data_IF_792580890355
#
_entry.id   IF_792580890355
#
_cell.length_a   1.000
_cell.length_b   1.000
_cell.length_c   1.000
_cell.angle_alpha   90.00
_cell.angle_beta   90.00
_cell.angle_gamma   90.00
#
_symmetry.space_group_name_H-M   'P 1'
#
loop_
_entity.id
_entity.type
_entity.pdbx_description
1 polymer ?
#
# COMPACT_ATOMS: atom_id res chain seq x y z
N UNK A 1 -16.75 8.94 0.36
CA UNK A 1 -16.64 10.18 -0.84
C UNK A 1 -17.74 10.55 -1.94
N UNK A 2 -17.74 11.61 -2.13
CA UNK A 2 -19.07 11.36 -3.60
C UNK A 2 -18.55 10.65 -4.52
N UNK A 3 -19.12 10.27 -5.67
CA UNK A 3 -18.85 9.86 -7.15
C UNK A 3 -18.69 11.36 -7.26
N UNK A 4 -17.77 11.35 -8.37
CA UNK A 4 -17.19 12.38 -9.19
C UNK A 4 -17.42 12.19 -10.91
N UNK A 5 -17.24 12.36 -11.95
CA UNK A 5 -17.36 11.90 -12.91
C UNK A 5 -15.75 12.50 -13.37
N UNK A 6 -15.21 11.27 -14.04
CA UNK A 6 -13.58 12.18 -14.20
C UNK A 6 -13.37 13.84 -15.89
N UNK A 7 -14.41 13.13 -16.37
CA UNK A 7 -14.43 14.17 -17.34
C UNK A 7 -14.96 16.03 -16.67
N UNK A 8 -15.18 15.89 -15.31
CA UNK A 8 -15.62 17.36 -14.66
C UNK A 8 -14.59 17.15 -13.72
N UNK A 9 -13.61 16.38 -13.65
CA UNK A 9 -12.38 16.68 -12.29
C UNK A 9 -11.13 16.58 -13.42
N UNK A 10 -10.77 15.71 -14.04
CA UNK A 10 -9.54 15.67 -14.88
C UNK A 10 -9.58 16.72 -16.05
N UNK A 11 -7.97 17.59 -16.72
CA UNK A 11 -8.11 18.10 -17.80
C UNK A 11 -8.28 16.63 -18.97
N UNK A 12 -8.71 17.15 -20.08
CA UNK A 12 -8.93 16.43 -21.31
C UNK A 12 -7.37 15.83 -21.45
N UNK A 13 -6.23 16.24 -21.46
CA UNK A 13 -5.10 15.60 -21.82
C UNK A 13 -4.53 14.56 -21.09
N UNK A 14 -5.08 14.95 -19.60
CA UNK A 14 -4.74 13.84 -18.55
C UNK A 14 -6.12 12.36 -18.68
N UNK A 15 -7.00 13.10 -19.09
CA UNK A 15 -7.86 12.11 -19.18
C UNK A 15 -7.83 10.99 -20.22
N UNK A 16 -7.60 11.67 -21.45
CA UNK A 16 -6.83 11.01 -22.35
C UNK A 16 -5.89 10.10 -22.37
N UNK A 17 -4.64 10.68 -21.64
CA UNK A 17 -3.46 9.60 -21.01
C UNK A 17 -4.39 8.06 -20.08
N UNK A 18 -5.32 8.48 -19.31
CA UNK A 18 -5.95 7.76 -18.33
C UNK A 18 -7.03 6.48 -19.26
N UNK A 19 -7.09 7.04 -20.06
CA UNK A 19 -7.74 5.71 -21.38
C UNK A 19 -7.04 5.36 -22.06
N UNK A 20 -5.81 5.65 -22.01
CA UNK A 20 -4.83 4.57 -22.74
C UNK A 20 -4.57 3.00 -21.80
N UNK A 21 -4.75 3.70 -20.51
CA UNK A 21 -4.44 2.51 -19.76
C UNK A 21 -5.52 1.62 -18.90
N UNK A 22 -6.65 2.60 -18.93
CA UNK A 22 -8.00 2.34 -18.03
C UNK A 22 -9.24 2.61 -18.69
N UNK A 23 -10.22 1.89 -19.18
CA UNK A 23 -11.15 2.50 -19.47
C UNK A 23 -12.72 1.89 -19.25
N UNK A 24 -13.71 2.34 -18.97
CA UNK A 24 -15.55 1.94 -18.54
C UNK A 24 -15.40 1.57 -16.91
N UNK A 25 -14.17 1.45 -16.39
CA UNK A 25 -14.55 1.40 -14.65
C UNK A 25 -14.00 2.11 -13.69
N UNK A 26 -14.14 2.14 -12.62
CA UNK A 26 -13.82 2.75 -11.51
C UNK A 26 -12.23 2.62 -11.22
N UNK A 27 -11.46 4.00 -11.18
CA UNK A 27 -10.61 4.05 -10.78
C UNK A 27 -10.45 4.87 -8.98
N UNK A 28 -9.21 4.05 -8.29
CA UNK A 28 -9.34 4.72 -6.80
C UNK A 28 -8.09 5.57 -6.63
N UNK A 29 -7.95 7.36 -6.87
CA UNK A 29 -6.86 7.79 -6.73
C UNK A 29 -6.86 8.47 -5.31
N UNK A 30 -5.64 7.77 -4.72
CA UNK A 30 -5.12 7.92 -3.18
C UNK A 30 -5.05 9.36 -2.74
N UNK A 31 -5.56 10.22 -1.68
CA UNK A 31 -5.06 11.50 -1.63
C UNK A 31 -3.09 11.56 -1.96
N UNK A 32 -2.80 12.38 -1.75
CA UNK A 32 -1.28 13.07 -1.99
C UNK A 32 -0.99 13.23 -0.24
N UNK A 33 -0.32 12.21 0.23
CA UNK A 33 0.23 11.97 1.42
C UNK A 33 1.42 13.30 1.85
N UNK A 34 1.39 14.63 1.00
CA UNK A 34 2.54 15.43 1.23
C UNK A 34 2.29 15.86 2.92
N UNK A 35 1.80 15.67 3.98
CA UNK A 35 1.69 16.12 5.50
C UNK A 35 1.03 14.76 6.02
N UNK A 36 1.40 13.38 5.79
CA UNK A 36 1.03 12.81 7.13
C UNK A 36 2.63 11.89 7.49
N UNK A 37 2.53 12.81 8.56
CA UNK A 37 3.62 12.39 9.67
C UNK A 37 3.03 11.42 10.11
N UNK A 38 4.21 10.83 10.27
CA UNK A 38 4.03 9.29 11.02
C UNK A 38 2.63 8.48 11.04
N UNK A 39 1.54 8.77 10.44
CA UNK A 39 0.13 7.86 10.60
C UNK A 39 -0.03 6.73 9.95
N UNK A 40 1.61 5.55 9.70
CA UNK A 40 1.52 4.12 8.96
C UNK A 40 2.37 3.45 9.98
N UNK A 41 3.21 4.06 10.99
CA UNK A 41 3.60 3.61 12.36
C UNK A 41 2.95 3.65 13.43
N UNK A 42 1.91 2.44 13.06
CA UNK A 42 0.58 1.84 14.22
C UNK A 42 1.64 1.23 15.54
N UNK A 43 1.59 0.98 16.20
CA UNK A 43 1.98 0.13 17.61
C UNK A 43 2.43 -0.75 16.62
N UNK A 44 1.35 -1.78 16.01
CA UNK A 44 1.05 -2.92 15.39
C UNK A 44 2.11 -3.11 14.53
N UNK A 45 2.46 -2.20 13.35
CA UNK A 45 2.90 -2.53 12.15
C UNK A 45 4.62 -2.31 12.80
N UNK A 46 5.10 -1.98 14.03
CA UNK A 46 6.78 -1.98 14.27
C UNK A 46 6.50 -3.29 15.39
N UNK A 47 5.39 -4.04 15.75
CA UNK A 47 5.76 -5.45 16.29
C UNK A 47 5.27 -6.19 15.12
N UNK A 48 4.97 -6.25 14.44
CA UNK A 48 5.01 -6.82 13.16
C UNK A 48 6.78 -6.94 12.36
N UNK A 49 7.05 -5.81 12.26
CA UNK A 49 8.51 -5.64 12.37
C UNK A 49 9.88 -6.23 12.86
N UNK A 50 9.77 -5.98 14.28
CA UNK A 50 10.02 -6.77 15.10
C UNK A 50 9.91 -8.69 14.91
N UNK A 51 8.78 -9.04 15.21
CA UNK A 51 9.07 -10.70 14.42
C UNK A 51 9.18 -10.93 13.54
N UNK A 52 9.34 -9.74 12.40
CA UNK A 52 10.16 -10.61 11.05
C UNK A 52 11.58 -10.36 11.05
N UNK A 53 11.58 -9.77 11.61
CA UNK A 53 13.51 -9.81 11.80
C UNK A 53 13.82 -10.87 12.95
N UNK A 54 12.90 -11.14 14.26
CA UNK A 54 13.88 -12.47 14.81
C UNK A 54 13.11 -13.57 14.08
N UNK A 55 12.00 -13.89 13.34
CA UNK A 55 11.91 -15.16 12.75
C UNK A 55 12.75 -15.15 11.43
N UNK A 56 13.89 -13.92 10.69
CA UNK A 56 14.90 -14.10 9.90
C UNK A 56 15.92 -14.30 10.48
N UNK A 57 16.18 -14.00 11.76
CA UNK A 57 17.78 -14.16 12.74
C UNK A 57 17.58 -15.82 12.88
N UNK A 58 16.43 -16.28 13.20
CA UNK A 58 16.27 -17.72 13.71
C UNK A 58 16.69 -18.68 12.45
N UNK A 59 15.89 -18.41 11.06
CA UNK A 59 16.59 -18.63 10.60
C UNK A 59 17.65 -19.22 9.61
N UNK A 60 18.57 -17.72 9.72
CA UNK A 60 19.98 -17.79 9.55
C UNK A 60 20.75 -18.60 10.43
N UNK A 61 20.21 -18.69 11.72
CA UNK A 61 20.81 -19.68 12.53
C UNK A 61 20.37 -20.87 12.30
N UNK A 62 19.92 -21.29 11.38
CA UNK A 62 19.51 -22.66 10.57
C UNK A 62 18.24 -23.29 11.00
N UNK A 63 17.51 -22.91 11.59
CA UNK A 63 16.10 -23.14 12.21
C UNK A 63 15.16 -23.60 10.78
N UNK A 64 14.94 -24.37 10.95
CA UNK A 64 13.61 -25.29 10.36
C UNK A 64 12.55 -24.33 10.21
N UNK A 65 11.67 -24.23 9.47
CA UNK A 65 10.12 -23.68 9.14
C UNK A 65 9.34 -24.55 10.04
N UNK A 66 9.33 -25.92 10.31
CA UNK A 66 8.54 -26.33 11.69
C UNK A 66 9.12 -25.48 13.08
N UNK A 67 10.30 -25.49 13.00
CA UNK A 67 10.80 -24.90 14.85
C UNK A 67 10.45 -22.94 14.90
N UNK A 68 9.93 -22.90 13.99
CA UNK A 68 9.51 -21.34 13.62
C UNK A 68 8.36 -20.91 13.56
N UNK A 69 7.36 -21.89 13.95
CA UNK A 69 5.84 -21.97 14.09
C UNK A 69 5.35 -22.16 15.55
N UNK A 70 5.91 -22.43 16.66
CA UNK A 70 5.57 -22.75 17.95
C UNK A 70 6.37 -20.94 18.71
#
# INVERSE_FOLDING_TARGET
MKYQNARDVLPDELLASVQEYFQGGYIYIPRKTENCPERFRTAYKTELLKRDYHIFLKHLEGWSNGQLVE
#
